data_IF_836023264342
#
_entry.id   IF_836023264342
#
_cell.length_a   1.000
_cell.length_b   1.000
_cell.length_c   1.000
_cell.angle_alpha   90.00
_cell.angle_beta   90.00
_cell.angle_gamma   90.00
#
_symmetry.space_group_name_H-M   'P 1'
#
loop_
_entity.id
_entity.type
_entity.pdbx_description
1 polymer ?
#
# COMPACT_ATOMS: atom_id res chain seq x y z
N UNK A 1 24.82 35.07 -29.16
CA UNK A 1 26.59 35.31 -28.90
C UNK A 1 26.99 33.96 -28.34
N UNK A 2 27.87 33.56 -28.91
CA UNK A 2 28.18 32.62 -28.48
C UNK A 2 27.59 31.16 -28.82
N UNK A 3 28.44 30.32 -29.87
CA UNK A 3 27.99 29.15 -30.09
C UNK A 3 29.15 28.44 -29.87
N UNK A 4 28.79 27.02 -29.37
CA UNK A 4 29.74 26.24 -29.62
C UNK A 4 29.50 24.34 -29.61
N UNK A 5 30.35 24.03 -30.78
CA UNK A 5 29.79 23.05 -31.31
C UNK A 5 30.66 21.29 -30.57
N UNK A 6 29.60 20.12 -31.01
CA UNK A 6 30.36 19.06 -30.06
C UNK A 6 32.03 18.75 -30.92
N UNK A 7 32.77 17.46 -30.18
CA UNK A 7 33.44 17.03 -31.42
C UNK A 7 33.24 15.67 -31.61
N UNK A 8 32.90 15.75 -33.02
CA UNK A 8 32.97 14.33 -33.15
C UNK A 8 34.34 13.53 -33.05
N UNK A 9 34.22 12.03 -33.17
CA UNK A 9 35.39 11.23 -33.46
C UNK A 9 35.14 9.57 -33.65
N UNK A 10 34.80 9.13 -34.74
CA UNK A 10 34.81 7.54 -35.28
C UNK A 10 36.09 7.63 -36.26
N UNK A 11 36.53 6.35 -35.53
CA UNK A 11 37.41 5.87 -36.21
C UNK A 11 37.31 4.14 -36.17
N UNK A 12 36.68 3.28 -37.09
CA UNK A 12 36.94 2.32 -37.86
C UNK A 12 38.40 1.68 -38.31
N UNK A 13 39.04 0.97 -38.62
CA UNK A 13 40.12 0.91 -39.62
C UNK A 13 39.21 -0.35 -40.22
N UNK A 14 39.79 -0.05 -41.32
CA UNK A 14 39.17 -0.45 -42.58
C UNK A 14 40.60 -1.63 -42.93
N UNK A 15 40.12 -3.26 -43.41
CA UNK A 15 41.22 -4.35 -44.20
C UNK A 15 41.96 -3.61 -45.08
N UNK A 16 42.77 -3.66 -45.29
CA UNK A 16 43.55 -3.96 -46.85
C UNK A 16 44.63 -5.30 -46.91
N UNK A 17 44.32 -5.87 -47.57
CA UNK A 17 45.38 -6.33 -48.70
C UNK A 17 45.80 -6.09 -49.70
N UNK A 18 47.09 -7.18 -50.60
CA UNK A 18 47.67 -7.68 -50.55
C UNK A 18 48.74 -6.87 -51.36
N UNK A 19 50.04 -6.99 -51.49
CA UNK A 19 51.12 -7.12 -51.97
C UNK A 19 52.40 -7.68 -52.34
N UNK A 20 52.17 -8.51 -53.29
CA UNK A 20 53.21 -9.61 -53.41
C UNK A 20 54.49 -8.76 -53.43
N UNK A 21 55.77 -9.72 -52.88
CA UNK A 21 57.49 -10.14 -53.58
C UNK A 21 57.50 -11.02 -53.87
N UNK A 22 57.80 -11.73 -55.08
CA UNK A 22 58.39 -12.54 -55.79
C UNK A 22 60.10 -11.99 -55.44
N UNK A 23 60.96 -13.45 -54.42
CA UNK A 23 62.40 -13.01 -55.26
C UNK A 23 62.90 -13.66 -54.21
N UNK A 24 63.17 -15.05 -53.63
CA UNK A 24 63.78 -15.87 -52.97
C UNK A 24 63.97 -17.30 -53.37
N UNK A 25 63.79 -17.76 -54.36
CA UNK A 25 64.33 -18.97 -55.03
C UNK A 25 65.24 -19.15 -55.98
N UNK A 26 66.80 -17.99 -56.26
CA UNK A 26 67.91 -18.33 -56.83
C UNK A 26 68.96 -18.49 -56.41
N UNK A 27 69.03 -19.10 -55.07
CA UNK A 27 70.49 -18.87 -54.00
C UNK A 27 70.80 -20.36 -53.54
N UNK A 28 69.39 -21.65 -53.69
CA UNK A 28 70.33 -22.83 -53.18
C UNK A 28 69.97 -23.59 -54.01
N UNK A 29 69.99 -23.62 -55.17
CA UNK A 29 70.21 -24.82 -55.91
C UNK A 29 71.09 -26.28 -55.55
N UNK A 30 72.51 -25.95 -55.39
CA UNK A 30 73.27 -26.73 -55.30
C UNK A 30 73.17 -27.82 -53.98
N UNK A 31 72.32 -27.34 -52.71
CA UNK A 31 71.71 -27.96 -52.02
C UNK A 31 71.04 -28.92 -52.20
N UNK A 32 70.15 -29.16 -53.38
CA UNK A 32 69.53 -29.98 -53.61
C UNK A 32 69.44 -31.27 -54.51
N UNK A 33 70.63 -30.83 -55.13
CA UNK A 33 71.38 -31.62 -56.12
C UNK A 33 72.22 -32.68 -55.11
N UNK A 34 72.99 -32.56 -53.83
CA UNK A 34 73.72 -33.23 -52.55
C UNK A 34 72.28 -34.00 -51.81
N UNK A 35 71.09 -32.98 -51.88
CA UNK A 35 69.83 -34.24 -51.63
C UNK A 35 69.37 -35.60 -51.98
N UNK A 36 69.21 -35.07 -53.46
CA UNK A 36 68.89 -35.93 -54.39
C UNK A 36 70.17 -36.81 -54.32
N UNK A 37 71.46 -36.80 -54.72
CA UNK A 37 71.98 -38.25 -54.37
C UNK A 37 72.57 -39.15 -53.66
N UNK A 38 72.30 -38.43 -52.07
CA UNK A 38 72.07 -39.15 -50.55
C UNK A 38 70.62 -40.01 -50.37
N UNK A 39 69.86 -39.91 -50.80
CA UNK A 39 68.75 -40.39 -51.69
C UNK A 39 68.85 -41.76 -52.68
N UNK A 40 68.85 -41.65 -53.40
CA UNK A 40 69.57 -42.42 -54.69
C UNK A 40 70.46 -43.59 -53.92
N UNK A 41 72.08 -43.30 -53.06
CA UNK A 41 72.64 -43.58 -52.71
C UNK A 41 72.08 -44.66 -51.00
N UNK A 42 71.01 -43.85 -50.93
CA UNK A 42 70.36 -45.19 -49.36
C UNK A 42 69.76 -45.86 -49.95
N UNK A 43 68.85 -46.00 -51.44
CA UNK A 43 67.93 -46.52 -51.92
C UNK A 43 68.85 -47.71 -52.50
N UNK A 44 69.85 -47.79 -52.77
CA UNK A 44 70.69 -49.08 -53.73
C UNK A 44 71.46 -49.45 -52.71
N UNK A 45 71.84 -49.05 -51.00
CA UNK A 45 72.56 -49.57 -49.87
C UNK A 45 71.34 -50.61 -49.40
N UNK A 46 70.04 -50.16 -49.50
CA UNK A 46 68.96 -50.98 -48.76
C UNK A 46 68.77 -51.72 -49.81
N UNK A 47 68.69 -51.79 -50.75
CA UNK A 47 68.35 -53.36 -51.63
C UNK A 47 69.36 -54.40 -51.58
N UNK A 48 70.59 -53.91 -51.69
CA UNK A 48 71.89 -54.71 -51.21
C UNK A 48 72.02 -56.10 -49.74
N UNK A 49 71.37 -54.90 -48.46
CA UNK A 49 71.27 -55.32 -47.67
C UNK A 49 70.17 -56.75 -47.24
N UNK A 50 69.19 -56.74 -47.98
CA UNK A 50 67.78 -57.63 -48.30
C UNK A 50 68.07 -59.09 -48.41
N UNK A 51 68.97 -59.26 -49.00
CA UNK A 51 69.61 -60.73 -50.05
C UNK A 51 70.30 -61.51 -49.09
N UNK A 52 70.73 -61.86 -48.02
CA UNK A 52 71.43 -62.89 -46.87
C UNK A 52 70.56 -63.10 -46.13
N UNK A 53 69.12 -63.65 -46.17
CA UNK A 53 68.68 -64.35 -44.71
C UNK A 53 68.04 -65.54 -45.09
N UNK A 54 68.76 -66.51 -45.23
CA UNK A 54 67.43 -68.19 -45.28
C UNK A 54 66.66 -68.11 -44.26
N UNK A 55 65.53 -68.61 -44.75
CA UNK A 55 64.15 -69.24 -43.56
C UNK A 55 64.76 -69.92 -42.57
N UNK A 56 64.76 -69.37 -41.52
CA UNK A 56 64.97 -69.96 -40.31
C UNK A 56 63.20 -71.34 -40.04
N UNK A 57 63.72 -72.46 -40.13
CA UNK A 57 62.75 -73.27 -39.84
C UNK A 57 61.85 -72.98 -38.57
N UNK A 58 60.73 -72.84 -38.42
CA UNK A 58 59.77 -72.96 -37.25
C UNK A 58 59.81 -73.93 -36.55
N UNK A 59 60.18 -73.56 -35.11
CA UNK A 59 60.59 -74.70 -34.35
C UNK A 59 59.42 -75.03 -34.07
N UNK A 60 57.76 -75.54 -33.72
CA UNK A 60 56.81 -75.55 -33.49
C UNK A 60 57.17 -76.38 -31.90
N UNK A 61 56.51 -75.36 -30.69
CA UNK A 61 56.58 -75.89 -29.67
C UNK A 61 55.22 -76.02 -29.38
N UNK A 62 54.26 -77.38 -29.40
CA UNK A 62 53.18 -77.76 -29.32
C UNK A 62 52.65 -77.71 -27.98
N UNK A 63 52.51 -76.63 -27.45
CA UNK A 63 52.03 -76.54 -25.75
C UNK A 63 50.72 -77.28 -25.96
N UNK A 64 50.08 -78.03 -25.12
CA UNK A 64 48.66 -78.08 -24.32
C UNK A 64 48.50 -77.00 -23.62
N UNK A 65 47.05 -76.70 -23.78
CA UNK A 65 46.53 -75.31 -23.15
C UNK A 65 46.03 -76.08 -22.06
N UNK A 66 46.44 -75.27 -20.76
CA UNK A 66 46.16 -75.74 -19.73
C UNK A 66 44.65 -74.87 -19.35
N UNK A 67 43.63 -74.99 -18.98
CA UNK A 67 42.49 -74.70 -18.19
C UNK A 67 43.00 -73.82 -17.29
N UNK A 68 43.32 -72.50 -16.95
CA UNK A 68 43.44 -71.78 -15.92
C UNK A 68 42.39 -70.79 -15.11
N UNK A 69 41.82 -71.35 -14.74
CA UNK A 69 40.85 -70.49 -14.16
C UNK A 69 41.32 -68.69 -13.69
N UNK A 70 41.03 -67.50 -14.27
CA UNK A 70 41.64 -66.37 -14.03
C UNK A 70 40.34 -65.78 -13.30
N UNK A 71 40.94 -65.28 -11.91
CA UNK A 71 40.01 -64.75 -10.93
C UNK A 71 40.31 -63.19 -11.43
N UNK A 72 39.83 -62.35 -12.33
CA UNK A 72 39.93 -60.69 -11.44
C UNK A 72 39.02 -60.53 -10.42
N UNK A 73 39.67 -59.92 -10.03
CA UNK A 73 39.21 -59.48 -8.94
C UNK A 73 40.02 -58.04 -9.30
N UNK A 74 38.56 -56.97 -8.92
CA UNK A 74 38.52 -55.82 -9.32
C UNK A 74 38.56 -55.21 -8.19
N UNK A 75 38.97 -54.41 -7.21
CA UNK A 75 39.37 -53.88 -6.06
C UNK A 75 39.11 -52.13 -6.66
N UNK A 76 37.88 -51.92 -6.16
CA UNK A 76 37.98 -50.23 -6.69
C UNK A 76 37.78 -49.71 -4.94
N UNK A 77 38.49 -48.71 -4.86
CA UNK A 77 38.07 -48.06 -3.36
C UNK A 77 37.14 -46.87 -3.83
N UNK A 78 35.85 -47.17 -3.04
CA UNK A 78 35.18 -46.09 -3.21
C UNK A 78 34.67 -45.54 -2.02
N UNK A 79 34.46 -44.01 -1.69
CA UNK A 79 33.72 -43.63 -1.23
C UNK A 79 32.34 -43.80 -0.71
N UNK A 80 31.80 -43.38 0.73
CA UNK A 80 30.74 -43.59 0.89
C UNK A 80 29.81 -42.17 1.34
N UNK A 81 29.50 -41.35 0.47
CA UNK A 81 29.31 -40.00 0.95
C UNK A 81 27.25 -40.02 0.98
N UNK A 82 26.77 -39.59 1.57
CA UNK A 82 25.37 -39.50 1.81
C UNK A 82 24.75 -39.27 0.70
N UNK A 83 23.33 -39.76 0.62
CA UNK A 83 22.86 -39.64 -0.55
C UNK A 83 21.93 -38.43 -0.67
N UNK A 84 21.71 -37.96 0.49
CA UNK A 84 20.56 -36.83 0.82
C UNK A 84 21.80 -36.21 1.90
N UNK A 85 21.56 -34.63 1.46
CA UNK A 85 22.20 -33.94 2.97
C UNK A 85 21.39 -32.85 3.00
N UNK A 86 21.04 -31.90 4.02
CA UNK A 86 20.44 -30.75 4.42
C UNK A 86 20.87 -29.91 5.48
N UNK A 87 21.54 -28.84 5.12
CA UNK A 87 21.66 -27.93 6.33
C UNK A 87 20.52 -27.39 6.59
N UNK A 88 20.33 -26.96 7.72
CA UNK A 88 19.21 -26.31 8.23
C UNK A 88 20.03 -24.91 8.94
N UNK A 89 19.71 -23.62 8.37
CA UNK A 89 20.03 -22.21 9.21
C UNK A 89 18.85 -21.52 9.54
N UNK A 90 18.78 -21.33 10.81
CA UNK A 90 18.28 -20.35 11.21
C UNK A 90 18.03 -18.69 10.44
N UNK A 91 16.62 -18.58 10.23
CA UNK A 91 16.09 -17.53 8.88
C UNK A 91 16.12 -15.89 9.88
N UNK A 92 16.33 -16.19 11.59
CA UNK A 92 16.60 -15.43 12.76
C UNK A 92 17.66 -14.95 13.52
N UNK A 93 17.97 -14.18 14.33
CA UNK A 93 18.95 -13.89 14.89
C UNK A 93 18.43 -13.97 16.27
N UNK A 94 18.89 -14.60 17.08
CA UNK A 94 18.20 -14.58 18.46
C UNK A 94 19.32 -16.18 19.15
N UNK A 95 19.08 -16.36 20.63
CA UNK A 95 19.46 -17.00 21.64
C UNK A 95 18.79 -18.28 21.26
N UNK A 96 19.52 -19.08 21.17
CA UNK A 96 18.66 -20.82 21.01
C UNK A 96 18.18 -21.03 22.83
N UNK A 97 17.44 -21.26 22.83
CA UNK A 97 16.26 -21.51 24.08
C UNK A 97 16.38 -23.21 24.18
N UNK A 98 16.20 -23.84 23.81
CA UNK A 98 16.41 -25.47 23.68
C UNK A 98 16.75 -25.67 22.05
N UNK A 99 18.03 -26.93 22.62
CA UNK A 99 18.24 -28.66 21.70
C UNK A 99 18.01 -29.63 22.26
N UNK A 100 17.03 -30.14 21.89
CA UNK A 100 17.04 -31.44 22.70
C UNK A 100 17.42 -31.90 21.62
N UNK A 101 18.29 -32.90 20.81
CA UNK A 101 18.88 -33.35 20.17
C UNK A 101 20.73 -33.46 20.29
N UNK A 102 21.24 -34.34 20.46
CA UNK A 102 22.64 -34.50 20.41
C UNK A 102 22.96 -35.36 18.77
N UNK A 103 24.33 -35.25 18.56
CA UNK A 103 25.05 -35.49 17.43
C UNK A 103 24.83 -37.41 17.33
N UNK A 104 24.22 -37.19 16.45
CA UNK A 104 23.89 -39.04 15.75
C UNK A 104 23.04 -39.40 16.26
N UNK A 105 21.66 -38.45 16.66
CA UNK A 105 20.66 -38.62 17.01
C UNK A 105 19.65 -38.75 15.47
N UNK A 106 18.21 -39.76 15.09
CA UNK A 106 17.99 -39.70 14.47
C UNK A 106 16.55 -38.82 14.11
N UNK A 107 16.01 -38.15 13.13
CA UNK A 107 15.15 -36.83 12.96
C UNK A 107 14.60 -36.68 11.83
N UNK A 108 13.00 -36.94 12.08
CA UNK A 108 12.23 -36.99 11.09
C UNK A 108 11.77 -35.81 10.65
N UNK A 109 11.50 -35.43 8.98
CA UNK A 109 11.22 -34.47 8.86
C UNK A 109 9.71 -33.74 9.61
N UNK A 110 9.93 -32.23 10.32
CA UNK A 110 8.86 -31.61 10.22
C UNK A 110 9.41 -31.72 12.19
N UNK A 111 10.58 -32.68 12.73
CA UNK A 111 11.09 -32.37 14.18
C UNK A 111 11.64 -31.18 14.48
N UNK A 112 11.70 -31.03 15.24
CA UNK A 112 11.76 -29.17 16.13
C UNK A 112 13.08 -29.72 16.32
N UNK A 113 14.24 -29.13 15.59
CA UNK A 113 15.62 -29.37 16.46
C UNK A 113 15.98 -28.43 17.46
N UNK A 114 15.43 -26.76 16.63
CA UNK A 114 16.31 -25.79 17.95
C UNK A 114 14.76 -24.89 18.43
N UNK A 115 14.76 -24.41 19.22
CA UNK A 115 13.66 -23.29 19.17
C UNK A 115 14.59 -21.84 20.24
N UNK A 116 14.62 -21.05 19.33
CA UNK A 116 15.05 -19.53 18.92
C UNK A 116 14.42 -18.64 19.51
N UNK A 117 14.68 -17.93 20.43
CA UNK A 117 14.57 -16.93 20.93
C UNK A 117 14.11 -15.61 19.84
N UNK A 118 12.84 -15.31 19.47
CA UNK A 118 12.61 -14.33 18.15
C UNK A 118 12.01 -13.02 18.96
N UNK A 119 12.42 -12.61 20.01
CA UNK A 119 11.58 -11.50 20.60
C UNK A 119 11.97 -9.98 19.78
N UNK A 120 13.06 -10.22 19.66
CA UNK A 120 13.45 -9.15 18.40
C UNK A 120 13.19 -8.72 17.63
N UNK A 121 12.67 -10.23 16.73
CA UNK A 121 12.04 -10.36 15.55
C UNK A 121 10.47 -10.21 15.51
N UNK A 122 9.99 -10.67 16.54
CA UNK A 122 8.10 -10.27 16.83
C UNK A 122 8.35 -8.10 17.01
N UNK A 123 9.32 -7.95 17.78
CA UNK A 123 9.37 -6.48 18.38
C UNK A 123 9.65 -5.51 17.06
N UNK A 124 10.57 -5.87 15.84
CA UNK A 124 10.92 -5.57 15.11
C UNK A 124 9.29 -5.78 13.65
N UNK A 125 8.86 -6.87 13.52
CA UNK A 125 7.72 -7.04 12.89
C UNK A 125 6.33 -6.18 13.55
N UNK A 126 6.37 -5.98 15.03
CA UNK A 126 5.27 -4.72 15.61
C UNK A 126 5.55 -3.16 15.28
N UNK A 127 6.62 -3.19 15.28
CA UNK A 127 7.31 -1.95 14.85
C UNK A 127 6.73 -1.35 13.37
N UNK A 128 7.44 -2.45 12.74
CA UNK A 128 6.79 -2.07 10.84
C UNK A 128 5.37 -2.52 11.00
N UNK A 129 4.90 -2.71 11.64
CA UNK A 129 2.98 -3.20 11.55
C UNK A 129 2.46 -1.19 12.11
N UNK A 130 3.18 -0.74 13.31
CA UNK A 130 2.87 0.49 13.75
C UNK A 130 3.09 1.46 12.52
N UNK A 131 4.88 1.11 11.87
CA UNK A 131 4.88 2.45 10.97
C UNK A 131 3.92 2.45 9.83
N UNK A 132 3.68 1.44 9.06
CA UNK A 132 2.34 0.75 7.78
C UNK A 132 0.90 1.84 8.42
N UNK A 133 0.68 1.18 9.57
CA UNK A 133 -0.53 1.67 9.98
C UNK A 133 -0.63 3.67 10.57
N UNK A 134 0.78 4.18 10.38
CA UNK A 134 0.97 5.77 11.08
C UNK A 134 0.39 6.06 9.41
N UNK A 135 1.80 5.58 8.71
CA UNK A 135 1.38 6.05 7.04
C UNK A 135 0.29 5.63 6.49
N UNK A 136 -0.34 4.72 6.59
CA UNK A 136 -1.78 4.41 5.97
C UNK A 136 -2.79 6.16 6.74
N UNK A 137 -2.52 5.75 8.05
CA UNK A 137 -3.34 7.18 8.49
C UNK A 137 -3.23 8.40 7.88
N UNK A 138 -1.99 8.89 7.65
CA UNK A 138 -1.09 10.05 7.21
C UNK A 138 -1.43 10.50 5.55
N UNK A 139 -1.71 9.04 4.59
CA UNK A 139 -1.85 9.29 3.82
C UNK A 139 -3.70 9.51 3.52
N UNK A 140 -4.20 8.91 4.40
CA UNK A 140 -5.96 8.75 4.29
C UNK A 140 -6.18 10.30 4.85
N UNK A 141 -5.21 11.09 6.00
CA UNK A 141 -5.61 12.16 5.65
C UNK A 141 -5.21 13.23 4.86
N UNK A 142 -4.19 12.79 4.15
CA UNK A 142 -3.65 13.60 2.88
C UNK A 142 -4.91 13.79 1.97
N UNK A 143 -5.16 13.01 1.73
CA UNK A 143 -6.57 12.12 0.60
C UNK A 143 -7.96 13.26 1.00
N UNK A 144 -8.36 12.89 2.26
CA UNK A 144 -9.13 13.75 3.14
C UNK A 144 -9.56 15.56 3.11
N UNK A 145 -8.25 15.50 3.48
CA UNK A 145 -7.37 17.18 2.94
C UNK A 145 -8.02 17.99 1.58
N UNK A 146 -7.83 16.85 0.81
CA UNK A 146 -8.66 17.31 -0.71
C UNK A 146 -10.32 18.01 -0.48
N UNK A 147 -10.88 17.26 0.48
CA UNK A 147 -12.41 17.36 -0.02
C UNK A 147 -13.11 17.93 1.80
N UNK A 148 -13.90 19.01 0.98
CA UNK A 148 -14.98 19.79 2.28
C UNK A 148 -15.46 18.37 2.88
N UNK A 149 -15.84 18.26 4.19
CA UNK A 149 -16.89 17.09 4.68
C UNK A 149 -17.81 17.93 5.07
N UNK A 150 -18.82 17.12 5.40
CA UNK A 150 -19.65 17.40 6.56
C UNK A 150 -19.42 17.04 7.56
N UNK A 151 -19.75 17.48 8.88
CA UNK A 151 -19.14 16.86 9.85
C UNK A 151 -21.36 16.06 10.59
N UNK A 152 -22.01 16.74 9.81
CA UNK A 152 -23.44 16.58 10.07
C UNK A 152 -24.07 16.06 8.87
N UNK A 153 -25.32 14.88 8.87
CA UNK A 153 -26.08 14.79 8.43
C UNK A 153 -27.28 15.69 7.73
N UNK A 154 -27.76 16.16 6.83
CA UNK A 154 -28.74 17.07 6.59
C UNK A 154 -29.40 17.21 4.94
N UNK A 155 -29.57 18.44 4.72
CA UNK A 155 -29.44 19.08 3.42
C UNK A 155 -28.85 20.10 3.55
N UNK A 156 -27.82 19.98 1.86
CA UNK A 156 -27.20 21.27 1.84
C UNK A 156 -27.96 22.50 1.23
N UNK A 157 -27.68 23.69 2.18
CA UNK A 157 -28.78 24.73 1.71
C UNK A 157 -28.40 25.57 0.83
N UNK A 158 -26.85 25.61 0.62
CA UNK A 158 -26.26 26.79 -0.25
C UNK A 158 -24.45 26.18 -0.24
N UNK A 159 -24.36 26.54 -1.41
CA UNK A 159 -22.59 26.75 -1.82
C UNK A 159 -22.47 27.91 -2.28
N UNK A 160 -21.42 27.99 -1.34
CA UNK A 160 -21.12 29.26 -1.90
C UNK A 160 -20.17 29.75 -2.92
N UNK A 161 -18.98 28.34 -3.30
CA UNK A 161 -18.53 28.37 -4.10
C UNK A 161 -18.29 27.13 -5.56
N UNK A 162 -18.17 27.84 -6.32
CA UNK A 162 -17.79 27.15 -7.93
C UNK A 162 -16.80 26.88 -8.33
N UNK A 163 -17.18 25.66 -9.03
CA UNK A 163 -15.38 24.66 -9.83
C UNK A 163 -14.77 26.14 -10.52
N UNK A 164 -13.58 25.90 -10.30
CA UNK A 164 -12.64 27.66 -10.56
C UNK A 164 -12.14 28.12 -9.55
N UNK A 165 -12.90 28.25 -8.41
CA UNK A 165 -13.05 29.74 -7.78
C UNK A 165 -11.66 29.08 -6.86
N UNK A 166 -11.12 30.66 -6.55
CA UNK A 166 -9.78 30.04 -5.55
C UNK A 166 -10.10 30.64 -3.73
N UNK A 167 -10.17 29.58 -3.53
CA UNK A 167 -10.61 29.74 -1.80
C UNK A 167 -9.27 29.76 -0.76
N UNK A 168 -9.55 30.34 0.12
CA UNK A 168 -8.44 30.33 1.44
C UNK A 168 -9.42 29.56 2.23
N UNK A 169 -8.13 29.42 3.34
CA UNK A 169 -8.35 28.74 4.86
C UNK A 169 -9.26 29.50 5.45
N UNK A 170 -10.39 29.04 6.00
CA UNK A 170 -11.47 29.21 7.07
C UNK A 170 -12.69 29.70 6.21
N UNK A 171 -12.20 30.03 4.48
CA UNK A 171 -13.13 30.91 3.98
C UNK A 171 -14.39 29.44 3.92
N UNK A 172 -16.20 29.96 4.03
CA UNK A 172 -17.37 29.66 3.87
C UNK A 172 -17.31 29.09 2.76
N UNK A 173 -17.26 27.80 2.31
CA UNK A 173 -17.61 26.86 1.19
C UNK A 173 -19.33 26.48 1.05
N UNK A 174 -20.04 25.99 1.80
CA UNK A 174 -21.00 25.43 1.77
C UNK A 174 -21.69 25.42 3.45
N UNK A 175 -23.14 25.51 3.52
CA UNK A 175 -24.28 25.04 4.63
C UNK A 175 -24.69 24.01 4.63
N UNK A 176 -24.91 23.00 5.39
CA UNK A 176 -25.59 21.93 5.52
C UNK A 176 -26.45 22.21 7.11
N UNK A 177 -27.67 21.99 7.07
CA UNK A 177 -28.62 21.78 7.97
C UNK A 177 -29.54 20.54 7.92
N UNK A 178 -29.52 20.45 9.04
CA UNK A 178 -30.60 18.65 9.41
C UNK A 178 -32.34 19.04 9.59
N UNK A 179 -32.66 19.31 8.69
CA UNK A 179 -33.83 19.67 8.35
C UNK A 179 -35.30 18.19 8.61
N UNK A 180 -34.52 17.22 9.32
CA UNK A 180 -35.16 16.26 9.69
C UNK A 180 -35.91 16.46 10.19
N UNK A 181 -36.25 17.18 12.03
CA UNK A 181 -36.75 17.53 12.58
C UNK A 181 -36.53 19.48 13.38
N UNK A 182 -37.53 20.05 13.81
CA UNK A 182 -37.04 20.93 14.70
C UNK A 182 -37.15 21.19 15.81
N UNK A 183 -36.46 22.18 16.85
CA UNK A 183 -36.80 21.94 18.03
C UNK A 183 -37.47 23.41 17.98
N UNK A 184 -38.13 22.94 19.09
CA UNK A 184 -39.16 23.86 19.73
C UNK A 184 -38.80 24.39 21.45
N UNK A 185 -38.24 25.21 21.64
CA UNK A 185 -37.87 25.36 23.01
C UNK A 185 -38.94 26.68 23.67
N UNK A 186 -39.68 26.80 25.25
CA UNK A 186 -40.43 26.73 25.45
C UNK A 186 -40.31 27.02 26.97
N UNK A 187 -40.69 27.96 27.54
CA UNK A 187 -41.01 27.95 28.97
C UNK A 187 -42.77 28.14 29.78
N UNK A 188 -42.36 26.73 30.20
CA UNK A 188 -43.26 26.15 31.15
C UNK A 188 -43.15 26.75 32.85
N UNK A 189 -44.36 26.97 33.88
CA UNK A 189 -44.57 26.90 34.93
C UNK A 189 -43.66 25.77 35.68
N UNK A 190 -42.98 26.06 36.30
CA UNK A 190 -41.60 24.78 36.94
C UNK A 190 -42.25 24.41 37.76
N UNK A 191 -43.42 24.72 38.26
CA UNK A 191 -44.17 23.23 38.99
C UNK A 191 -45.00 21.92 37.89
N UNK A 192 -45.14 22.48 36.51
CA UNK A 192 -45.65 21.38 35.84
C UNK A 192 -44.52 20.81 35.56
N UNK A 193 -43.31 21.53 34.65
CA UNK A 193 -42.12 21.22 33.96
C UNK A 193 -41.36 19.93 35.21
N UNK A 194 -41.51 20.42 36.38
CA UNK A 194 -40.88 19.25 37.31
C UNK A 194 -41.38 17.97 36.92
N UNK A 195 -42.74 17.81 36.40
CA UNK A 195 -42.90 16.41 36.13
C UNK A 195 -42.53 16.06 34.57
N UNK A 196 -42.20 16.77 33.75
CA UNK A 196 -41.69 16.31 32.58
C UNK A 196 -40.56 15.83 32.87
N UNK A 197 -40.61 14.63 31.58
CA UNK A 197 -39.56 13.72 31.47
C UNK A 197 -39.29 13.64 29.77
N UNK A 198 -38.13 13.50 29.80
CA UNK A 198 -37.32 13.37 27.96
C UNK A 198 -38.01 11.88 27.49
N UNK A 199 -38.15 11.92 26.47
CA UNK A 199 -39.39 10.89 25.36
C UNK A 199 -40.77 11.34 26.01
N UNK A 200 -41.10 11.83 26.33
CA UNK A 200 -42.85 12.34 26.62
C UNK A 200 -43.09 12.76 25.55
N UNK A 201 -44.31 12.98 25.39
CA UNK A 201 -45.15 13.36 24.36
C UNK A 201 -45.54 14.64 24.16
N UNK A 202 -45.87 15.45 23.46
CA UNK A 202 -45.77 16.96 23.04
C UNK A 202 -46.80 17.02 21.82
N UNK A 203 -47.90 17.48 23.01
CA UNK A 203 -48.82 18.62 21.54
C UNK A 203 -48.00 19.97 21.02
N UNK A 204 -47.80 19.90 19.80
CA UNK A 204 -47.15 21.10 19.30
C UNK A 204 -48.43 21.75 18.22
N UNK A 205 -48.63 23.18 18.56
CA UNK A 205 -49.61 23.76 17.75
C UNK A 205 -49.01 25.23 17.46
N UNK A 206 -49.29 24.84 15.68
CA UNK A 206 -48.34 26.42 15.07
C UNK A 206 -49.00 27.76 15.56
N UNK A 207 -48.44 28.55 15.31
CA UNK A 207 -49.01 29.88 15.06
C UNK A 207 -49.91 30.72 14.01
N UNK A 208 -50.92 30.72 13.84
CA UNK A 208 -51.31 31.30 12.55
C UNK A 208 -52.34 30.42 12.07
N UNK A 209 -51.71 29.14 12.14
CA UNK A 209 -52.59 27.66 10.68
C UNK A 209 -52.81 27.01 12.07
N UNK A 210 -52.83 27.37 13.51
CA UNK A 210 -53.85 26.12 14.72
C UNK A 210 -53.53 24.66 14.16
N UNK A 211 -52.49 24.40 13.14
CA UNK A 211 -52.23 23.04 12.95
C UNK A 211 -51.66 22.15 14.29
N UNK A 212 -51.83 21.48 14.50
CA UNK A 212 -51.31 20.57 15.99
C UNK A 212 -50.40 19.34 15.29
N UNK A 213 -48.93 19.34 16.18
CA UNK A 213 -48.05 18.46 15.47
C UNK A 213 -47.80 17.89 16.73
N UNK A 214 -47.38 16.60 16.38
CA UNK A 214 -46.69 15.57 17.75
C UNK A 214 -45.27 15.85 17.56
N UNK A 215 -45.06 16.12 19.14
CA UNK A 215 -43.13 16.54 19.42
C UNK A 215 -42.84 15.49 20.53
N UNK A 216 -41.80 15.45 20.63
CA UNK A 216 -41.60 14.67 21.71
C UNK A 216 -40.33 15.46 22.31
N UNK A 217 -41.01 16.03 23.74
CA UNK A 217 -39.90 15.97 25.00
C UNK A 217 -38.34 15.52 24.82
N UNK A 218 -37.53 16.84 24.51
CA UNK A 218 -35.82 16.52 24.45
C UNK A 218 -35.42 16.31 25.58
N UNK A 219 -35.60 17.76 26.10
CA UNK A 219 -34.45 18.01 27.19
C UNK A 219 -35.80 19.04 28.49
N UNK A 220 -35.27 18.85 29.22
CA UNK A 220 -36.12 19.67 30.60
C UNK A 220 -34.72 20.47 31.34
N UNK A 221 -35.02 21.67 31.46
CA UNK A 221 -33.73 22.46 31.86
C UNK A 221 -33.64 22.10 33.58
N UNK A 222 -32.78 22.02 33.82
CA UNK A 222 -32.47 21.44 35.43
C UNK A 222 -32.32 22.82 36.45
N UNK A 223 -32.77 24.10 35.75
CA UNK A 223 -32.54 24.98 36.65
C UNK A 223 -34.04 26.25 36.38
N UNK A 224 -34.54 26.54 37.45
CA UNK A 224 -36.05 27.48 37.56
C UNK A 224 -35.00 28.82 37.50
N UNK A 225 -35.84 29.72 36.40
CA UNK A 225 -35.37 31.37 35.97
C UNK A 225 -36.53 31.49 36.18
N UNK A 226 -36.59 33.15 36.74
CA UNK A 226 -38.11 34.05 37.27
C UNK A 226 -38.59 34.61 35.82
N UNK A 227 -39.53 34.45 35.20
CA UNK A 227 -39.83 35.24 34.13
C UNK A 227 -39.92 36.69 34.19
N UNK A 228 -40.64 37.30 32.95
CA UNK A 228 -40.69 38.58 33.48
C UNK A 228 -42.06 39.19 34.51
N UNK A 229 -43.24 38.20 34.78
CA UNK A 229 -44.32 38.38 35.81
C UNK A 229 -44.14 37.83 37.07
N UNK A 230 -42.39 37.45 37.58
CA UNK A 230 -42.03 36.86 38.81
C UNK A 230 -42.80 35.40 39.04
N UNK A 231 -42.76 34.68 37.97
CA UNK A 231 -42.90 33.33 37.69
C UNK A 231 -41.77 32.15 37.88
N UNK A 232 -41.76 31.21 38.72
CA UNK A 232 -40.75 30.40 38.01
C UNK A 232 -41.05 30.01 37.48
N UNK A 233 -40.25 29.77 36.31
CA UNK A 233 -40.53 29.39 35.16
C UNK A 233 -39.15 28.20 34.59
N UNK A 234 -39.05 27.20 33.70
CA UNK A 234 -38.39 25.85 33.20
C UNK A 234 -38.48 26.16 31.79
N UNK A 235 -37.51 25.86 31.01
CA UNK A 235 -36.91 25.89 29.88
C UNK A 235 -37.52 24.55 29.25
N UNK A 236 -38.08 23.67 28.75
CA UNK A 236 -38.26 22.36 27.76
C UNK A 236 -38.14 22.79 26.54
N UNK A 237 -36.99 21.63 25.85
CA UNK A 237 -36.90 21.87 24.61
C UNK A 237 -37.98 20.57 24.36
N UNK A 238 -38.85 20.59 22.69
CA UNK A 238 -39.42 19.86 22.19
C UNK A 238 -38.74 19.46 20.67
N UNK A 239 -38.90 18.29 20.66
CA UNK A 239 -38.17 17.78 18.94
C UNK A 239 -40.10 17.39 18.34
N UNK A 240 -39.82 18.11 17.08
CA UNK A 240 -40.69 17.99 16.19
C UNK A 240 -40.62 17.41 14.58
N UNK A 241 -40.98 15.95 14.46
CA UNK A 241 -40.67 15.85 13.27
C UNK A 241 -41.15 16.76 11.79
N UNK A 242 -39.89 16.71 11.11
CA UNK A 242 -40.56 17.86 10.09
C UNK A 242 -40.80 17.44 8.88
N UNK A 243 -41.94 16.95 8.24
CA UNK A 243 -42.05 16.39 7.34
C UNK A 243 -42.13 17.21 5.96
N UNK A 244 -40.99 18.12 6.13
CA UNK A 244 -40.43 19.32 5.14
C UNK A 244 -41.34 20.69 4.98
N UNK A 245 -42.72 20.42 5.81
CA UNK A 245 -43.19 21.99 5.64
C UNK A 245 -43.14 22.95 6.71
N UNK A 246 -41.76 22.58 7.93
CA UNK A 246 -41.74 23.26 8.71
C UNK A 246 -40.48 23.69 8.65
N UNK A 247 -40.32 25.54 9.05
CA UNK A 247 -39.28 26.51 8.85
C UNK A 247 -38.82 27.18 9.99
N UNK A 248 -37.82 27.59 10.37
CA UNK A 248 -37.17 28.49 11.53
C UNK A 248 -37.87 29.87 11.47
N UNK A 249 -38.94 30.16 10.42
CA UNK A 249 -39.57 31.33 10.89
C UNK A 249 -40.82 31.29 10.97
N UNK A 250 -41.09 30.11 11.70
CA UNK A 250 -42.59 29.68 11.67
C UNK A 250 -42.32 29.41 13.17
N UNK A 251 -43.67 30.29 14.55
CA UNK A 251 -43.71 30.21 15.83
C UNK A 251 -44.39 29.38 15.93
N UNK A 252 -44.53 28.45 17.33
CA UNK A 252 -44.97 27.31 18.06
C UNK A 252 -45.44 27.67 19.57
N UNK A 253 -46.48 26.87 20.17
CA UNK A 253 -46.49 26.69 21.15
C UNK A 253 -46.97 25.43 21.46
N UNK A 254 -46.90 24.87 22.85
CA UNK A 254 -46.90 23.59 22.93
C UNK A 254 -47.85 23.26 24.51
N UNK A 255 -48.23 22.10 24.79
CA UNK A 255 -48.82 21.20 25.47
C UNK A 255 -47.78 20.28 25.83
N UNK A 256 -47.45 19.57 27.37
CA UNK A 256 -47.14 18.75 27.56
C UNK A 256 -47.97 18.01 28.87
N UNK A 257 -48.31 16.65 28.70
CA UNK A 257 -49.45 16.69 30.09
C UNK A 257 -50.41 17.21 30.23
N UNK A 258 -50.77 17.49 29.94
CA UNK A 258 -52.04 19.04 30.01
C UNK A 258 -51.40 20.20 30.40
N UNK A 259 -49.94 19.96 30.97
CA UNK A 259 -49.40 21.85 31.26
C UNK A 259 -49.28 22.55 30.51
N UNK A 260 -49.47 23.93 30.02
CA UNK A 260 -49.52 24.49 28.69
C UNK A 260 -48.31 25.40 28.70
N UNK A 261 -47.20 25.68 27.57
CA UNK A 261 -46.36 26.80 27.70
C UNK A 261 -47.00 28.33 27.78
N UNK A 262 -45.96 29.24 28.46
CA UNK A 262 -46.22 30.22 28.63
C UNK A 262 -46.46 31.54 27.99
N UNK A 263 -46.05 31.01 26.58
CA UNK A 263 -46.04 31.48 25.37
C UNK A 263 -45.51 30.88 23.91
N UNK A 264 -45.39 31.54 22.80
CA UNK A 264 -44.90 31.14 21.61
C UNK A 264 -43.43 31.48 21.50
N UNK A 265 -43.14 30.71 20.99
CA UNK A 265 -41.72 30.37 20.62
C UNK A 265 -41.31 30.08 19.00
N UNK A 266 -40.15 30.84 18.43
CA UNK A 266 -39.74 30.52 16.97
C UNK A 266 -39.11 28.84 17.23
N UNK A 267 -39.41 27.93 16.05
CA UNK A 267 -38.68 26.84 15.72
C UNK A 267 -37.17 26.98 15.46
N UNK A 268 -36.65 26.01 15.40
CA UNK A 268 -34.98 26.03 15.11
C UNK A 268 -34.75 24.33 14.63
N UNK A 269 -33.77 25.15 13.47
CA UNK A 269 -32.91 23.46 12.88
C UNK A 269 -32.69 22.69 14.10
N UNK A 270 -32.27 21.30 14.08
CA UNK A 270 -32.12 20.62 15.30
C UNK A 270 -30.25 20.68 14.93
N UNK A 271 -29.73 20.64 14.18
CA UNK A 271 -28.25 20.84 13.81
C UNK A 271 -28.19 21.99 12.41
N UNK A 272 -26.96 22.36 12.66
CA UNK A 272 -26.70 23.54 11.45
C UNK A 272 -25.03 23.46 11.21
N UNK A 273 -24.15 23.12 10.03
CA UNK A 273 -23.19 23.18 10.48
C UNK A 273 -22.73 24.38 8.68
N UNK A 274 -22.03 25.36 9.16
CA UNK A 274 -20.91 26.18 7.56
C UNK A 274 -19.75 25.19 7.80
N UNK A 275 -19.54 25.01 6.64
CA UNK A 275 -18.45 23.67 5.88
C UNK A 275 -17.23 25.39 5.71
N UNK A 276 -16.23 25.36 5.89
CA UNK A 276 -14.90 26.12 5.94
C UNK A 276 -14.00 25.36 5.02
N UNK A 277 -13.07 26.14 3.82
CA UNK A 277 -12.39 25.71 3.62
C UNK A 277 -10.88 25.39 4.58
N UNK A 278 -10.94 23.63 4.37
CA UNK A 278 -9.55 23.49 5.64
C UNK A 278 -8.54 23.57 5.01
N UNK A 279 -7.70 24.37 3.68
CA UNK A 279 -6.81 24.83 2.98
C UNK A 279 -6.51 25.94 1.88
N UNK A 280 -6.04 26.51 1.80
CA UNK A 280 -5.76 27.13 0.25
C UNK A 280 -5.60 26.35 -0.82
N UNK A 281 -6.61 26.67 -1.58
CA UNK A 281 -6.73 26.12 -3.22
C UNK A 281 -7.80 26.22 -4.00
N UNK A 282 -8.18 25.47 -5.11
CA UNK A 282 -9.05 26.12 -6.34
C UNK A 282 -10.08 24.79 -5.87
N UNK A 283 -11.30 25.40 -6.08
CA UNK A 283 -12.42 24.06 -6.29
C UNK A 283 -12.21 23.54 -7.95
N UNK A 284 -11.73 22.44 -7.40
CA UNK A 284 -11.95 21.24 -8.55
C UNK A 284 -12.95 20.99 -9.18
N UNK A 285 -13.79 20.58 -8.06
CA UNK A 285 -15.04 19.84 -8.45
C UNK A 285 -16.43 19.80 -7.30
N UNK A 286 -17.93 20.16 -7.88
CA UNK A 286 -18.53 20.19 -6.63
C UNK A 286 -18.76 18.54 -6.22
N UNK A 287 -19.05 17.94 -5.21
CA UNK A 287 -19.54 16.33 -5.31
C UNK A 287 -20.87 16.14 -5.17
N UNK A 288 -21.51 17.75 -4.51
CA UNK A 288 -23.31 17.28 -4.25
C UNK A 288 -23.37 18.99 -4.97
N UNK A 289 -25.09 19.27 -4.50
CA UNK A 289 -26.04 20.15 -5.60
C UNK A 289 -26.76 20.81 -3.96
N UNK A 290 -27.21 21.94 -4.14
CA UNK A 290 -27.95 22.68 -3.43
C UNK A 290 -29.54 21.91 -3.44
N UNK A 291 -29.72 21.93 -2.19
CA UNK A 291 -31.31 20.45 -2.08
C UNK A 291 -30.68 19.15 -1.96
N UNK A 292 -29.75 19.08 -1.94
CA UNK A 292 -29.38 17.28 -1.83
C UNK A 292 -28.87 16.92 -0.55
N UNK A 293 -29.55 15.58 -0.23
CA UNK A 293 -29.73 15.48 0.96
C UNK A 293 -28.37 14.56 1.09
N UNK A 294 -27.29 15.01 2.23
CA UNK A 294 -26.15 14.40 2.34
C UNK A 294 -25.73 13.47 4.13
N UNK A 295 -25.02 12.46 4.20
CA UNK A 295 -24.45 12.00 5.40
C UNK A 295 -23.89 12.98 5.92
N UNK A 296 -23.14 12.59 7.30
CA UNK A 296 -22.21 12.81 7.80
C UNK A 296 -20.97 12.06 7.36
N UNK A 297 -19.96 12.58 7.19
CA UNK A 297 -18.90 12.60 6.29
C UNK A 297 -18.63 12.51 5.01
N UNK A 298 -19.59 12.84 4.48
CA UNK A 298 -20.08 13.15 2.55
C UNK A 298 -18.95 14.23 2.09
N UNK A 299 -18.24 13.87 1.52
CA UNK A 299 -17.55 14.98 0.59
C UNK A 299 -18.54 15.96 -0.24
N UNK A 300 -18.43 17.53 0.41
CA UNK A 300 -19.25 18.16 -0.49
C UNK A 300 -18.57 19.14 -1.78
N UNK A 301 -17.16 19.51 -1.69
CA UNK A 301 -16.25 20.07 -2.68
C UNK A 301 -14.78 19.65 -2.60
N UNK A 302 -14.56 18.83 -3.93
CA UNK A 302 -12.88 18.65 -4.13
C UNK A 302 -12.00 20.05 -4.48
N UNK A 303 -11.42 20.04 -3.21
CA UNK A 303 -10.10 21.44 -3.66
C UNK A 303 -8.86 20.68 -4.24
N UNK A 304 -8.47 21.70 -5.38
CA UNK A 304 -7.09 21.16 -5.62
C UNK A 304 -5.75 22.27 -5.37
N UNK A 305 -4.93 21.89 -4.96
CA UNK A 305 -3.52 23.40 -4.56
C UNK A 305 -2.29 22.12 -5.16
N UNK A 306 -1.35 23.06 -5.36
CA UNK A 306 0.25 22.41 -5.41
C UNK A 306 0.73 21.74 -3.80
N UNK A 307 0.45 22.79 -2.74
CA UNK A 307 0.50 21.97 -1.62
C UNK A 307 -0.30 20.95 -1.42
N UNK A 308 -1.56 20.49 -1.58
CA UNK A 308 -2.51 19.19 -1.57
C UNK A 308 -1.91 17.90 -2.05
N UNK A 309 -1.43 18.52 -3.05
CA UNK A 309 -0.90 17.60 -4.37
C UNK A 309 0.11 16.49 -3.84
N UNK A 310 1.58 17.90 -3.16
CA UNK A 310 2.49 17.86 -2.93
C UNK A 310 2.33 16.30 -1.33
N UNK A 311 1.62 17.06 -0.71
CA UNK A 311 1.08 16.46 0.84
C UNK A 311 0.57 14.67 0.51
N UNK A 312 -0.55 14.74 -0.51
CA UNK A 312 -0.69 13.30 -0.73
C UNK A 312 0.13 11.95 -1.32
N UNK A 313 0.96 12.85 -2.42
CA UNK A 313 2.04 12.26 -2.96
C UNK A 313 3.42 11.65 -2.34
N UNK A 314 3.41 12.77 -1.31
CA UNK A 314 4.28 12.38 -0.16
C UNK A 314 4.01 11.09 1.41
N UNK A 315 2.69 11.08 1.30
CA UNK A 315 2.01 10.35 2.44
C UNK A 315 1.96 8.85 1.40
N UNK A 316 1.89 9.07 0.02
CA UNK A 316 1.45 8.08 -0.53
C UNK A 316 2.80 7.11 -0.88
N UNK A 317 4.15 8.51 -1.03
CA UNK A 317 5.57 7.40 -1.03
C UNK A 317 5.89 6.62 0.19
N UNK A 318 5.52 7.71 1.42
CA UNK A 318 5.73 6.80 3.02
C UNK A 318 5.35 5.75 2.99
N UNK A 319 4.00 6.08 2.67
CA UNK A 319 2.83 4.41 2.95
C UNK A 319 3.46 2.84 2.13
N UNK A 320 4.01 3.52 0.37
CA UNK A 320 4.58 2.79 0.03
C UNK A 320 6.26 2.08 0.44
N UNK A 321 7.18 3.05 0.72
CA UNK A 321 7.66 2.39 1.77
C UNK A 321 8.25 1.94 3.41
N UNK A 322 6.58 1.76 3.59
CA UNK A 322 6.41 1.11 4.96
C UNK A 322 6.01 -0.44 4.52
N UNK A 323 5.11 -0.33 3.10
CA UNK A 323 4.66 -1.56 2.54
C UNK A 323 5.69 -2.45 2.54
N UNK A 324 6.86 -1.53 1.64
CA UNK A 324 8.27 -2.42 1.28
C UNK A 324 9.15 -3.42 2.63
N UNK A 325 8.86 -2.29 3.71
CA UNK A 325 9.51 -2.44 4.91
C UNK A 325 9.07 -3.77 5.76
N UNK A 326 8.00 -4.50 5.60
CA UNK A 326 7.27 -5.45 5.78
C UNK A 326 7.54 -6.42 5.11
#
# INVERSE_FOLDING_TARGET
>A
MFKKKPPEGSGSPQAAAPGGKAGFLRRRWPLLVIAGAAIVGGAVWMTQVRATQAPAEAAYIETKPTRRSITNIYSEDGTVEAAESYQVKSLVRGDVLTADFEEGDMVQEGDVLYTIDSADAVNSVERAQLTLSQAQRDYEDAVDAQYVRTGIGGTVVSIAAAPGDVVTAGQEIATIRDESAMLLTLDFPAADAAQFAAGQAAEVTLDGTYEKLAGTVRSVSGADTLSSGNMLVRSVTITVPNSGGLTASQAATASVNGGSALGSARLSYQNGQTLTAPADGTVAALCVQEGSSVGAGSAIVQLTSDNLTRQAEQAADSLRSAELSM
#
